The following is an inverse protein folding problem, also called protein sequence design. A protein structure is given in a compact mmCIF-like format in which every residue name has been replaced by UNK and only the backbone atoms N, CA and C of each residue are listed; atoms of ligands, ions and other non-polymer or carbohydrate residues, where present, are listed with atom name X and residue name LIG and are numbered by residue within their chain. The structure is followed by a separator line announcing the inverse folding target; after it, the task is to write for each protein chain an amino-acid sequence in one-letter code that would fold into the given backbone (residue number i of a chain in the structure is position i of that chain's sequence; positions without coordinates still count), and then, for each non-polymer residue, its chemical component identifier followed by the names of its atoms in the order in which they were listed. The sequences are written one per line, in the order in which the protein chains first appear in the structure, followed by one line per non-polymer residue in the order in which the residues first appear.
data_IF_044955702303
#
_entry.id   IF_044955702303
#
_cell.length_a   1.000
_cell.length_b   1.000
_cell.length_c   1.000
_cell.angle_alpha   90.00
_cell.angle_beta   90.00
_cell.angle_gamma   90.00
#
_symmetry.space_group_name_H-M   'P 1'
#
loop_
_entity.id
_entity.type
_entity.pdbx_description
1 polymer ?
#
# COMPACT_ATOMS: atom_id res chain seq x y z
N UNK A 1 -9.85 -19.97 -3.50
CA UNK A 1 -9.12 -18.52 -4.26
C UNK A 1 -9.41 -17.59 -3.54
N UNK A 2 -8.36 -16.82 -2.70
CA UNK A 2 -9.08 -15.56 -1.60
C UNK A 2 -8.19 -14.76 -2.41
N UNK A 3 -8.85 -13.35 -2.57
CA UNK A 3 -8.40 -12.23 -3.30
C UNK A 3 -7.21 -11.90 -2.04
N UNK A 4 -6.37 -11.54 -2.67
CA UNK A 4 -5.37 -10.60 -1.99
C UNK A 4 -4.96 -9.28 -2.48
N UNK A 5 -4.74 -8.26 -1.48
CA UNK A 5 -4.44 -6.78 -1.47
C UNK A 5 -3.48 -6.57 -0.93
N UNK A 6 -2.31 -5.16 -1.51
CA UNK A 6 -1.61 -4.79 -0.82
C UNK A 6 -1.66 -3.13 -1.37
N UNK A 7 -1.21 -2.18 -0.20
CA UNK A 7 -1.14 -1.19 -0.35
C UNK A 7 0.14 -0.46 -0.67
N UNK A 8 -0.15 0.22 -1.94
CA UNK A 8 1.44 0.42 -2.29
C UNK A 8 1.80 2.69 -2.19
N UNK A 9 3.27 2.89 -1.84
CA UNK A 9 3.13 4.24 -1.65
C UNK A 9 4.32 4.61 -2.46
N UNK A 10 4.09 5.37 -2.97
CA UNK A 10 4.99 6.50 -3.76
C UNK A 10 5.46 7.90 -3.15
N UNK A 11 7.37 8.13 -2.78
CA UNK A 11 7.01 9.59 -2.30
C UNK A 11 8.14 9.82 -1.99
N UNK A 12 8.57 11.80 -2.09
CA UNK A 12 9.55 12.06 -1.81
C UNK A 12 9.86 13.42 -1.02
N UNK A 13 10.51 13.15 -0.26
CA UNK A 13 10.57 14.42 0.90
C UNK A 13 10.83 15.77 0.88
N UNK A 14 12.17 16.13 -0.13
CA UNK A 14 12.25 16.82 -0.17
C UNK A 14 12.37 17.29 -2.13
N UNK A 15 12.07 18.82 -2.26
CA UNK A 15 11.90 19.24 -4.12
C UNK A 15 13.12 17.80 -5.09
N UNK A 16 14.31 18.41 -4.49
CA UNK A 16 15.30 17.57 -5.37
C UNK A 16 15.92 16.14 -4.05
N UNK A 17 15.37 15.75 -3.74
CA UNK A 17 15.84 14.32 -3.11
C UNK A 17 15.04 13.33 -3.57
N UNK A 18 15.57 12.08 -3.17
CA UNK A 18 15.28 10.97 -3.93
C UNK A 18 13.93 10.60 -3.30
N UNK A 19 13.24 9.98 -4.60
CA UNK A 19 12.19 9.19 -4.92
C UNK A 19 12.26 8.03 -4.41
N UNK A 20 11.04 7.26 -2.81
CA UNK A 20 11.39 6.06 -2.28
C UNK A 20 9.61 5.64 -3.08
N UNK A 21 9.97 4.59 -3.19
CA UNK A 21 9.07 3.08 -3.19
C UNK A 21 8.43 2.19 -1.87
N UNK A 22 7.26 1.88 -1.80
CA UNK A 22 7.53 0.96 -0.65
C UNK A 22 5.77 0.42 -0.52
N UNK A 23 5.83 -0.51 -0.64
CA UNK A 23 4.35 -1.69 -0.47
C UNK A 23 4.60 -2.84 0.41
N UNK A 24 3.22 -3.06 0.96
CA UNK A 24 2.77 -3.97 2.07
C UNK A 24 3.19 -5.36 1.83
N UNK A 25 2.99 -6.07 2.30
CA UNK A 25 2.94 -8.05 2.04
C UNK A 25 1.80 -7.76 1.08
N UNK A 26 1.50 -8.77 0.15
CA UNK A 26 0.11 -9.26 -0.16
C UNK A 26 -0.32 -9.74 1.27
N UNK A 27 -2.01 -9.17 1.44
CA UNK A 27 -2.44 -9.12 2.51
C UNK A 27 -3.68 -10.54 1.98
N UNK A 28 -4.58 -11.33 2.57
CA UNK A 28 -5.59 -11.72 2.24
C UNK A 28 -6.70 -10.34 2.31
N UNK A 29 -7.66 -10.21 1.40
CA UNK A 29 -8.76 -9.15 1.17
C UNK A 29 -9.64 -9.41 2.24
N UNK A 30 -9.80 -8.83 3.24
CA UNK A 30 -10.47 -8.64 4.80
C UNK A 30 -10.61 -7.67 5.31
N UNK A 31 -12.06 -7.70 6.22
CA UNK A 31 -12.17 -6.19 5.98
C UNK A 31 -11.38 -6.19 7.02
N UNK A 32 -10.80 -6.36 7.92
CA UNK A 32 -9.34 -5.92 9.26
C UNK A 32 -8.44 -5.39 8.32
N UNK A 33 -8.30 -6.09 6.78
CA UNK A 33 -6.71 -5.61 6.27
C UNK A 33 -7.29 -4.34 5.19
N UNK A 34 -8.41 -4.54 4.82
CA UNK A 34 -8.80 -3.02 4.45
C UNK A 34 -9.07 -2.18 5.50
N UNK A 35 -9.34 -2.32 6.78
CA UNK A 35 -9.40 -1.17 7.62
C UNK A 35 -7.82 -0.51 7.80
N UNK A 36 -6.62 -1.33 7.61
CA UNK A 36 -5.27 -1.24 8.08
C UNK A 36 -4.95 -0.15 6.45
N UNK A 37 -5.41 -0.75 5.88
CA UNK A 37 -4.98 0.13 4.06
C UNK A 37 -5.47 1.89 4.07
N UNK A 38 -6.57 1.69 4.59
CA UNK A 38 -7.48 2.93 4.80
C UNK A 38 -6.58 3.52 5.66
N UNK A 39 -6.12 3.17 6.76
CA UNK A 39 -5.26 3.78 7.66
C UNK A 39 -4.14 4.26 7.06
N UNK A 40 -3.46 3.14 6.42
CA UNK A 40 -2.09 3.74 5.46
C UNK A 40 -2.24 4.66 4.62
N UNK A 41 -3.65 4.59 4.04
CA UNK A 41 -3.66 5.60 3.13
C UNK A 41 -3.93 7.14 3.69
N UNK A 42 -4.63 7.45 4.90
CA UNK A 42 -4.46 8.26 5.70
C UNK A 42 -3.29 8.99 6.19
N UNK A 43 -2.92 8.20 6.72
CA UNK A 43 -1.06 8.50 6.87
C UNK A 43 -0.30 8.87 5.36
N UNK A 44 -0.32 8.11 4.49
CA UNK A 44 0.23 8.73 3.21
C UNK A 44 -0.74 9.99 2.91
N UNK A 45 -1.57 10.25 2.64
CA UNK A 45 -2.33 11.89 2.60
C UNK A 45 -1.79 12.74 3.79
N UNK A 46 -1.44 12.18 4.67
CA UNK A 46 -1.02 13.65 6.22
C UNK A 46 0.56 13.39 6.05
N UNK A 47 1.20 13.31 5.14
CA UNK A 47 2.48 12.74 4.95
C UNK A 47 3.10 14.15 4.46
N UNK A 48 4.15 14.89 5.14
CA UNK A 48 4.30 16.62 4.94
C UNK A 48 5.90 15.71 4.22
N UNK A 49 5.44 14.70 2.44
CA UNK A 49 6.07 14.71 1.27
C UNK A 49 5.96 16.15 0.55
N UNK A 50 7.18 16.41 -0.63
CA UNK A 50 6.68 17.69 -1.52
C UNK A 50 5.80 16.65 -2.69
N UNK A 51 5.71 15.35 -2.68
CA UNK A 51 4.71 14.97 -4.02
C UNK A 51 4.78 13.14 -3.17
N UNK A 52 3.47 12.53 -2.95
CA UNK A 52 2.72 11.85 -3.04
C UNK A 52 1.89 11.17 -3.76
N UNK A 53 2.13 9.46 -3.85
CA UNK A 53 0.97 8.68 -4.71
C UNK A 53 0.87 7.76 -4.17
N UNK A 54 -0.44 7.22 -3.92
CA UNK A 54 -0.65 5.47 -3.56
C UNK A 54 -1.70 4.99 -4.25
N UNK A 55 -1.65 3.91 -4.03
CA UNK A 55 -2.42 2.93 -4.54
C UNK A 55 -2.41 1.72 -4.43
N UNK A 56 -4.11 0.78 -4.68
CA UNK A 56 -3.78 -0.40 -3.88
C UNK A 56 -4.11 -1.54 -5.12
N UNK A 57 -3.48 -2.35 -4.93
CA UNK A 57 -2.77 -3.89 -6.03
C UNK A 57 -3.73 -4.67 -5.29
N UNK A 58 -4.60 -5.26 -6.48
CA UNK A 58 -5.14 -7.12 -6.26
C UNK A 58 -4.91 -8.00 -6.92
N UNK A 59 -4.77 -9.11 -6.29
CA UNK A 59 -4.40 -10.54 -6.87
C UNK A 59 -5.42 -11.25 -6.88
N UNK A 60 -5.76 -12.22 -6.91
CA UNK A 60 -6.63 -13.76 -6.77
C UNK A 60 -4.51 -14.54 -6.18
N UNK A 61 -4.79 -14.69 -5.23
CA UNK A 61 -4.14 -15.34 -4.00
C UNK A 61 -4.43 -16.52 -4.62
N UNK A 62 -3.12 -17.20 -4.89
CA UNK A 62 -2.82 -18.88 -5.21
C UNK A 62 -3.28 -19.74 -3.96
N UNK A 63 -3.44 -20.96 -3.96
CA UNK A 63 -3.66 -21.56 -3.16
C UNK A 63 -2.27 -21.65 -1.76
N UNK A 64 -2.03 -21.61 -0.78
CA UNK A 64 -0.89 -21.68 0.16
C UNK A 64 -0.67 -22.89 -0.45
N UNK A 65 1.08 -22.80 -0.29
CA UNK A 65 1.85 -24.19 -0.82
C UNK A 65 1.23 -25.09 0.26
N UNK A 66 1.02 -26.34 -0.11
CA UNK A 66 0.36 -27.54 0.78
C UNK A 66 1.94 -28.46 1.77
#
# INVERSE_FOLDING_TARGET
MSNEVRFCLEYRLAADGPAHAVQTAWMVDSPATRAQIDEMIANARAMNAVESKWWVEERQGGDPPR
#
